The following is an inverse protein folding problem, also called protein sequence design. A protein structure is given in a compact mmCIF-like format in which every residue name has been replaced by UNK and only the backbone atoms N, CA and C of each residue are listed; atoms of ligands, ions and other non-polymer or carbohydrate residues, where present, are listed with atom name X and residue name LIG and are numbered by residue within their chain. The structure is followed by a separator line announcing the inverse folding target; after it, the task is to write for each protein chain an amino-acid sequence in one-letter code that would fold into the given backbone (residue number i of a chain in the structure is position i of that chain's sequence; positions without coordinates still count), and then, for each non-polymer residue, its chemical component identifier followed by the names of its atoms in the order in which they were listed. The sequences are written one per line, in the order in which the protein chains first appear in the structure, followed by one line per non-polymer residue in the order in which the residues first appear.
data_IF_590768871216
#
_entry.id   IF_590768871216
#
_cell.length_a   1.000
_cell.length_b   1.000
_cell.length_c   1.000
_cell.angle_alpha   90.00
_cell.angle_beta   90.00
_cell.angle_gamma   90.00
#
_symmetry.space_group_name_H-M   'P 1'
#
loop_
_entity.id
_entity.type
_entity.pdbx_description
1 polymer ?
#
# COMPACT_ATOMS: atom_id res chain seq x y z
N UNK A 1 -12.78 43.92 -15.42
CA UNK A 1 -12.68 42.34 -15.37
C UNK A 1 -11.94 41.83 -15.84
N UNK A 2 -10.91 41.63 -17.04
CA UNK A 2 -9.81 41.01 -17.63
C UNK A 2 -9.17 40.03 -15.81
N UNK A 3 -8.98 41.78 -15.16
CA UNK A 3 -7.59 41.01 -13.81
C UNK A 3 -8.63 40.11 -13.04
N UNK A 4 -9.63 39.84 -12.86
CA UNK A 4 -10.44 39.77 -11.33
C UNK A 4 -10.71 37.99 -12.03
N UNK A 5 -10.55 37.80 -13.16
CA UNK A 5 -10.30 36.43 -13.60
C UNK A 5 -8.77 35.69 -13.51
N UNK A 6 -8.19 36.24 -13.73
CA UNK A 6 -6.68 35.69 -13.85
C UNK A 6 -6.00 35.78 -12.01
N UNK A 7 -6.81 36.25 -10.93
CA UNK A 7 -6.52 36.65 -9.80
C UNK A 7 -7.34 35.11 -9.30
N UNK A 8 -8.54 34.89 -9.79
CA UNK A 8 -9.00 33.82 -9.78
C UNK A 8 -8.51 32.18 -10.24
N UNK A 9 -7.91 32.21 -11.57
CA UNK A 9 -7.60 31.12 -12.08
C UNK A 9 -5.89 30.73 -10.71
N UNK A 10 -5.36 31.74 -10.34
CA UNK A 10 -4.16 31.71 -9.97
C UNK A 10 -4.81 30.79 -8.51
N UNK A 11 -5.43 31.32 -7.67
CA UNK A 11 -6.02 30.70 -6.31
C UNK A 11 -6.71 29.54 -6.39
N UNK A 12 -6.95 29.32 -7.48
CA UNK A 12 -7.72 27.50 -7.82
C UNK A 12 -5.92 26.88 -8.09
N UNK A 13 -5.13 27.29 -8.65
CA UNK A 13 -3.83 26.29 -8.62
C UNK A 13 -3.18 26.20 -7.52
N UNK A 14 -3.73 26.80 -6.39
CA UNK A 14 -2.65 26.09 -5.46
C UNK A 14 -3.76 25.01 -4.61
N UNK A 15 -4.53 24.73 -4.81
CA UNK A 15 -5.51 23.65 -4.00
C UNK A 15 -4.83 22.55 -4.59
N UNK A 16 -3.52 22.17 -5.85
CA UNK A 16 -3.27 21.12 -5.65
C UNK A 16 -2.28 20.74 -4.68
N UNK A 17 -2.39 20.88 -3.96
CA UNK A 17 -1.06 20.39 -2.95
C UNK A 17 -1.06 18.91 -3.25
N UNK A 18 -0.04 18.07 -3.64
CA UNK A 18 0.47 16.94 -3.16
C UNK A 18 0.29 16.65 -1.70
N UNK A 19 -0.46 15.95 -1.09
CA UNK A 19 -0.67 15.81 0.45
C UNK A 19 0.79 15.05 0.33
N UNK A 20 1.98 16.10 0.95
CA UNK A 20 3.56 15.42 1.54
C UNK A 20 3.28 14.50 2.55
N UNK A 21 3.45 13.59 2.03
CA UNK A 21 3.63 12.46 3.29
C UNK A 21 4.90 12.86 4.21
N UNK A 22 4.76 12.89 5.43
CA UNK A 22 5.85 13.34 6.50
C UNK A 22 6.80 12.22 6.83
N UNK A 23 6.50 11.14 5.90
CA UNK A 23 7.81 9.77 5.91
C UNK A 23 9.12 10.18 4.91
N UNK A 24 9.77 9.78 5.28
CA UNK A 24 10.76 9.30 4.01
C UNK A 24 10.43 7.79 3.54
N UNK A 25 10.14 7.30 2.23
CA UNK A 25 9.74 6.05 1.86
C UNK A 25 11.08 5.32 1.59
N UNK A 26 12.48 5.71 1.45
CA UNK A 26 13.47 4.98 1.73
C UNK A 26 13.90 4.33 2.93
N UNK A 27 13.82 4.97 3.65
CA UNK A 27 13.80 4.79 5.35
C UNK A 27 12.33 3.49 5.36
N UNK A 28 11.66 3.81 5.19
CA UNK A 28 9.95 3.02 5.31
C UNK A 28 10.22 1.62 4.33
N UNK A 29 10.82 2.18 3.38
CA UNK A 29 11.37 0.42 2.83
C UNK A 29 12.22 -0.50 3.41
N UNK A 30 13.19 -0.31 4.00
CA UNK A 30 13.74 -0.61 4.99
C UNK A 30 13.59 -1.36 6.27
N UNK A 31 12.65 -0.21 7.15
CA UNK A 31 11.53 -0.52 8.37
C UNK A 31 10.60 -1.68 7.79
N UNK A 32 10.30 -1.54 6.50
CA UNK A 32 9.40 -2.43 6.44
C UNK A 32 9.72 -4.21 5.68
N UNK A 33 10.24 -4.18 5.45
CA UNK A 33 11.16 -5.19 6.10
C UNK A 33 11.96 -5.72 6.96
N UNK A 34 12.70 -5.07 7.80
CA UNK A 34 12.88 -5.28 9.29
C UNK A 34 12.20 -5.46 10.28
N UNK A 35 10.63 -4.82 10.30
CA UNK A 35 9.65 -5.24 11.34
C UNK A 35 9.05 -6.48 10.23
N UNK A 36 9.34 -7.26 9.39
CA UNK A 36 8.78 -8.02 8.69
C UNK A 36 7.54 -7.97 8.11
N UNK A 37 6.87 -7.04 8.07
CA UNK A 37 5.62 -6.74 7.36
C UNK A 37 5.26 -7.42 5.98
N UNK A 38 6.37 -7.24 5.07
CA UNK A 38 6.64 -7.87 3.60
C UNK A 38 5.52 -9.71 4.32
N UNK A 39 5.93 -10.04 5.05
CA UNK A 39 5.62 -11.86 6.00
C UNK A 39 4.25 -12.04 5.94
N UNK A 40 3.33 -11.33 6.28
CA UNK A 40 1.89 -11.17 5.69
C UNK A 40 1.48 -10.30 4.57
N UNK A 41 2.00 -8.59 4.23
CA UNK A 41 1.73 -8.41 3.23
C UNK A 41 2.32 -8.23 2.05
N UNK A 42 3.14 -9.00 1.98
CA UNK A 42 4.19 -9.65 0.39
C UNK A 42 4.98 -7.80 0.26
N UNK A 43 6.24 -8.77 -0.79
CA UNK A 43 7.16 -7.84 -0.78
C UNK A 43 6.79 -6.20 -1.07
N UNK A 44 5.25 -6.15 -1.52
CA UNK A 44 5.51 -4.49 -2.01
C UNK A 44 3.94 -3.93 -1.29
N UNK A 45 3.86 -5.21 -0.23
CA UNK A 45 2.24 -4.30 0.07
C UNK A 45 1.30 -5.17 -0.47
N UNK A 46 1.29 -5.92 -1.53
CA UNK A 46 0.04 -6.24 -2.64
C UNK A 46 -0.14 -7.42 -2.45
N UNK A 47 0.45 -8.09 -1.55
CA UNK A 47 -0.12 -9.46 -1.94
C UNK A 47 -0.83 -9.77 -0.25
N UNK A 48 -1.58 -10.86 -0.25
CA UNK A 48 -2.38 -11.60 0.94
C UNK A 48 -2.99 -10.63 1.42
N UNK A 49 -2.90 -9.95 2.56
CA UNK A 49 -3.43 -8.79 3.00
C UNK A 49 -2.83 -7.82 2.58
N UNK A 50 -3.34 -7.10 1.41
CA UNK A 50 -3.01 -6.01 0.47
C UNK A 50 -2.89 -4.69 1.22
N UNK A 51 -1.90 -3.78 1.34
CA UNK A 51 -2.21 -2.35 2.07
C UNK A 51 -2.45 -1.12 0.53
N UNK A 52 -1.82 -1.81 -0.15
CA UNK A 52 -1.93 -1.15 -1.72
C UNK A 52 -3.55 -0.87 -1.99
N UNK A 53 -3.80 0.02 -2.66
CA UNK A 53 -5.30 -0.22 -3.03
C UNK A 53 -6.26 -0.45 -1.95
N UNK A 54 -5.72 -0.65 -0.37
CA UNK A 54 -6.60 -0.99 0.53
C UNK A 54 -7.82 0.15 0.33
N UNK A 55 -9.27 -0.67 0.59
CA UNK A 55 -10.66 -0.19 0.59
C UNK A 55 -11.05 -0.08 1.80
N UNK A 56 -10.69 -1.27 3.16
CA UNK A 56 -10.49 -0.38 4.40
C UNK A 56 -11.05 0.75 4.62
N UNK A 57 -10.07 1.60 4.23
CA UNK A 57 -9.79 2.85 4.62
C UNK A 57 -8.36 3.20 5.76
N UNK A 58 -7.94 2.14 5.94
CA UNK A 58 -6.76 2.08 7.04
C UNK A 58 -5.55 3.00 6.54
N UNK A 59 -5.45 3.10 5.36
CA UNK A 59 -4.59 4.10 4.39
C UNK A 59 -5.27 4.81 4.04
N UNK A 60 -6.28 5.56 4.77
CA UNK A 60 -6.51 6.67 4.23
C UNK A 60 -5.98 7.81 4.50
N UNK A 61 -5.09 8.08 5.79
CA UNK A 61 -4.24 9.48 5.90
C UNK A 61 -3.65 8.47 6.99
N UNK A 62 -2.28 9.26 7.80
CA UNK A 62 -1.37 9.22 8.10
C UNK A 62 -1.84 8.49 9.58
N UNK A 63 -3.06 9.51 9.72
CA UNK A 63 -3.44 9.33 11.61
C UNK A 63 -4.19 8.56 11.29
N UNK A 64 -5.01 7.58 10.45
CA UNK A 64 -5.80 6.54 10.52
C UNK A 64 -4.87 5.62 10.72
N UNK A 65 -3.95 5.38 9.94
CA UNK A 65 -2.28 4.53 9.72
C UNK A 65 -2.40 4.44 11.61
N UNK A 66 -1.31 5.06 11.74
CA UNK A 66 -1.13 4.94 12.97
C UNK A 66 -1.95 4.46 14.22
N UNK A 67 -2.89 5.32 14.16
CA UNK A 67 -4.11 4.65 14.90
C UNK A 67 -4.36 2.94 15.18
N UNK A 68 -4.53 2.49 13.88
CA UNK A 68 -4.70 1.36 13.57
C UNK A 68 -3.78 0.56 14.16
N UNK A 69 -2.14 1.16 13.78
CA UNK A 69 -1.37 0.50 14.29
C UNK A 69 -1.04 0.41 16.02
N UNK A 70 -1.40 1.04 16.54
CA UNK A 70 -1.63 1.22 17.98
C UNK A 70 -2.86 0.35 18.28
N UNK A 71 -4.02 0.65 18.20
CA UNK A 71 -5.35 0.07 19.03
C UNK A 71 -5.32 -1.40 18.72
N UNK A 72 -4.69 -1.67 17.63
CA UNK A 72 -4.76 -3.10 17.33
C UNK A 72 -3.67 -3.50 18.60
N UNK A 73 -2.39 -3.58 19.03
CA UNK A 73 -2.29 -3.91 20.12
C UNK A 73 -2.84 -3.56 21.17
N UNK A 74 -3.96 -3.12 21.71
CA UNK A 74 -4.66 -2.98 22.63
C UNK A 74 -6.08 -3.37 22.95
N UNK A 75 -6.42 -4.16 21.76
CA UNK A 75 -7.54 -4.36 21.57
C UNK A 75 -8.27 -5.58 21.36
N UNK A 76 -6.85 -6.52 21.27
CA UNK A 76 -7.52 -7.58 21.54
C UNK A 76 -6.38 -8.65 21.86
N UNK A 77 -5.89 -8.66 22.92
CA UNK A 77 -4.86 -9.56 24.18
C UNK A 77 -5.11 -10.51 23.63
N UNK A 78 -6.66 -11.13 23.79
CA UNK A 78 -6.87 -12.28 24.40
C UNK A 78 -7.78 -13.30 22.90
N UNK A 79 -7.29 -12.58 21.93
CA UNK A 79 -8.04 -13.38 20.48
C UNK A 79 -6.83 -13.17 19.65
N UNK A 80 -4.98 -14.23 19.54
CA UNK A 80 -3.99 -13.72 18.53
C UNK A 80 -4.34 -14.36 17.19
N UNK A 81 -5.82 -14.60 16.78
CA UNK A 81 -6.10 -16.07 15.52
C UNK A 81 -5.93 -15.39 14.73
N UNK A 82 -5.98 -13.86 14.00
CA UNK A 82 -5.68 -13.44 13.19
C UNK A 82 -4.80 -11.91 13.46
N UNK A 83 -3.83 -11.47 14.34
CA UNK A 83 -3.43 -10.69 14.44
C UNK A 83 -2.24 -10.25 13.99
N UNK A 84 -2.07 -8.86 13.05
CA UNK A 84 -1.37 -7.75 12.67
C UNK A 84 -0.58 -7.80 13.86
N UNK A 85 0.91 -7.97 14.37
CA UNK A 85 1.80 -7.94 15.81
C UNK A 85 1.35 -6.56 16.15
N UNK A 86 1.41 -6.78 16.93
CA UNK A 86 0.67 -5.32 17.85
C UNK A 86 2.42 -4.39 18.09
N UNK A 87 2.47 -3.27 17.48
CA UNK A 87 3.62 -2.04 17.32
C UNK A 87 3.47 -1.14 18.41
N UNK A 88 3.69 -1.32 19.57
CA UNK A 88 4.07 -0.12 20.40
C UNK A 88 4.70 1.07 20.16
N UNK A 89 4.56 2.43 20.91
CA UNK A 89 5.36 3.48 19.84
C UNK A 89 6.87 3.00 20.76
N UNK A 90 7.16 2.33 21.49
CA UNK A 90 7.89 1.99 22.15
C UNK A 90 8.85 0.79 21.34
N UNK A 91 8.43 0.52 20.33
CA UNK A 91 8.79 -0.69 19.14
C UNK A 91 9.32 -0.01 18.08
N UNK A 92 8.17 0.65 17.47
CA UNK A 92 8.10 1.63 16.21
C UNK A 92 7.55 2.72 16.71
N UNK A 93 8.53 3.45 16.24
CA UNK A 93 8.20 5.16 16.85
C UNK A 93 7.22 5.60 15.62
N UNK A 94 6.27 6.73 15.70
CA UNK A 94 5.68 7.40 15.00
C UNK A 94 6.08 7.84 14.00
N UNK A 95 7.49 8.65 14.04
CA UNK A 95 8.43 8.67 12.59
C UNK A 95 8.67 7.52 12.05
N UNK A 96 8.79 6.61 12.26
CA UNK A 96 8.99 5.09 11.60
C UNK A 96 8.02 4.43 10.83
N UNK A 97 7.36 4.75 11.67
CA UNK A 97 5.63 4.24 11.07
C UNK A 97 5.12 4.82 10.24
N UNK A 98 5.22 6.51 10.32
CA UNK A 98 5.04 7.49 8.94
C UNK A 98 6.14 7.40 8.14
N UNK A 99 7.82 6.59 7.86
CA UNK A 99 8.28 6.38 7.06
C UNK A 99 7.55 4.81 6.12
N UNK A 100 7.15 4.07 7.64
CA UNK A 100 6.54 3.00 6.07
C UNK A 100 5.71 2.79 5.66
N UNK A 101 4.20 3.96 6.44
CA UNK A 101 3.43 4.64 5.61
C UNK A 101 3.61 5.04 4.28
N UNK A 102 4.51 6.00 4.38
CA UNK A 102 4.68 7.12 3.05
C UNK A 102 5.43 5.65 1.46
N UNK A 103 6.18 4.72 2.50
CA UNK A 103 6.89 3.69 1.54
C UNK A 103 5.77 3.03 1.02
N UNK A 104 4.49 2.55 1.76
CA UNK A 104 3.48 1.86 1.32
C UNK A 104 2.72 2.72 0.05
N UNK A 105 2.62 3.91 0.36
CA UNK A 105 1.46 5.27 -0.43
C UNK A 105 2.52 5.13 -1.47
N UNK A 106 3.84 5.16 -1.75
CA UNK A 106 4.73 5.49 -2.93
C UNK A 106 4.66 4.19 -3.92
N UNK A 107 4.46 2.95 -3.33
CA UNK A 107 3.97 1.64 -4.37
C UNK A 107 2.73 1.81 -5.14
N UNK A 108 3.29 1.57 -6.70
CA UNK A 108 2.23 1.21 -7.30
C UNK A 108 1.94 -0.29 -7.72
N UNK A 109 0.71 -0.15 -7.45
CA UNK A 109 0.09 -1.56 -7.98
C UNK A 109 0.21 -1.52 -9.49
N UNK A 110 1.15 -2.11 -9.86
CA UNK A 110 1.48 -2.10 -11.60
C UNK A 110 1.84 -3.49 -11.55
N UNK A 111 1.49 -4.33 -11.88
CA UNK A 111 2.24 -5.81 -12.25
C UNK A 111 1.92 -5.64 -13.19
N UNK A 112 3.31 -6.34 -14.01
CA UNK A 112 3.85 -6.41 -15.52
C UNK A 112 2.66 -7.34 -15.88
N UNK A 113 2.45 -6.95 -17.28
CA UNK A 113 1.30 -7.13 -18.23
C UNK A 113 1.70 -8.95 -18.28
N UNK A 114 0.49 -9.79 -18.78
CA UNK A 114 0.71 -10.92 -19.19
C UNK A 114 1.84 -11.16 -20.42
N UNK A 115 2.05 -10.46 -21.20
CA UNK A 115 2.84 -10.37 -22.12
C UNK A 115 4.75 -10.42 -22.08
N UNK A 116 4.77 -9.88 -21.07
CA UNK A 116 5.74 -9.40 -20.18
C UNK A 116 6.65 -10.66 -19.28
N UNK A 117 5.39 -11.56 -19.76
CA UNK A 117 5.88 -12.64 -18.18
C UNK A 117 6.00 -13.79 -18.91
N UNK A 118 6.92 -14.49 -19.33
CA UNK A 118 6.55 -15.84 -20.57
C UNK A 118 6.77 -17.38 -20.21
N UNK A 119 6.20 -17.14 -18.35
CA UNK A 119 6.12 -18.32 -17.75
C UNK A 119 4.40 -17.76 -17.65
N UNK A 120 3.81 -17.14 -17.72
CA UNK A 120 2.66 -17.01 -17.44
C UNK A 120 1.73 -17.12 -19.18
N UNK A 121 2.68 -16.25 -20.29
CA UNK A 121 2.35 -16.92 -21.52
C UNK A 121 2.37 -18.66 -22.06
N UNK A 122 3.49 -19.18 -21.36
CA UNK A 122 3.16 -20.26 -21.51
C UNK A 122 2.03 -21.03 -20.52
N UNK A 123 1.94 -20.58 -19.82
CA UNK A 123 0.38 -21.53 -19.01
C UNK A 123 -0.54 -21.44 -19.52
N UNK A 124 -0.58 -19.63 -19.84
CA UNK A 124 -2.10 -19.84 -21.10
C UNK A 124 -2.26 -20.30 -22.19
N UNK A 125 -1.07 -20.65 -23.05
CA UNK A 125 -0.78 -21.21 -24.39
C UNK A 125 -1.19 -22.61 -24.61
N UNK A 126 -0.49 -23.13 -23.13
CA UNK A 126 -0.99 -24.56 -23.01
C UNK A 126 -2.70 -24.57 -22.37
N UNK A 127 -2.93 -23.19 -21.44
CA UNK A 127 -4.20 -23.83 -21.35
C UNK A 127 -5.20 -23.91 -22.26
N UNK A 128 -5.36 -23.06 -23.19
CA UNK A 128 -5.96 -22.71 -24.44
C UNK A 128 -5.52 -23.68 -25.59
N UNK A 129 -4.48 -24.77 -25.85
CA UNK A 129 -4.17 -25.71 -26.03
C UNK A 129 -4.63 -27.32 -25.59
N UNK A 130 -5.13 -27.31 -24.55
CA UNK A 130 -6.37 -27.56 -23.47
C UNK A 130 -7.43 -27.41 -23.32
N UNK A 131 -8.15 -26.56 -24.07
CA UNK A 131 -9.63 -26.54 -23.76
C UNK A 131 -10.47 -27.09 -24.38
N UNK A 132 -12.00 -27.64 -24.12
CA UNK A 132 -13.24 -28.38 -23.99
C UNK A 132 -13.20 -28.23 -25.42
N UNK A 133 -12.37 -28.63 -26.94
CA UNK A 133 -12.60 -28.68 -28.01
C UNK A 133 -11.71 -29.93 -28.48
N UNK A 134 -10.65 -30.43 -28.20
CA UNK A 134 -9.19 -30.91 -28.23
C UNK A 134 -9.30 -32.41 -27.94
N UNK A 135 -10.84 -33.09 -27.36
CA UNK A 135 -10.38 -34.60 -27.34
C UNK A 135 -10.81 -34.81 -28.76
N UNK A 136 -9.77 -35.28 -29.16
CA UNK A 136 -9.40 -36.43 -30.12
C UNK A 136 -9.69 -37.85 -29.78
#
# INVERSE_FOLDING_TARGET
MKSLRILLVIVLLQYAHAQDLSGDVEKGEQLYYNFACYSCHGYNATMRVPLVGDASGIMSSEQVFLTYLRLRADQNPVNPKNAMPNYAASTLSDEQALDIYAYIKSVKDDPPEVEDNPVMQQILDAAKASGPGNEN
#
